data_IF_251602542234
#
_entry.id   IF_251602542234
#
_cell.length_a   1.000
_cell.length_b   1.000
_cell.length_c   1.000
_cell.angle_alpha   90.00
_cell.angle_beta   90.00
_cell.angle_gamma   90.00
#
_symmetry.space_group_name_H-M   'P 1'
#
loop_
_entity.id
_entity.type
_entity.pdbx_description
1 polymer ?
#
# COMPACT_ATOMS: atom_id res chain seq x y z
N UNK A 1 -11.85 -4.27 6.14
CA UNK A 1 -11.46 -4.69 4.97
C UNK A 1 -9.84 -4.76 5.52
N UNK A 2 -9.01 -5.55 5.27
CA UNK A 2 -7.82 -6.04 5.12
C UNK A 2 -6.69 -5.01 4.47
N UNK A 3 -6.81 -4.42 3.19
CA UNK A 3 -6.15 -3.62 2.87
C UNK A 3 -6.87 -2.20 1.90
N UNK A 4 -8.03 -2.33 1.76
CA UNK A 4 -8.65 -0.91 1.43
C UNK A 4 -8.41 -0.30 0.11
N UNK A 5 -8.46 -1.39 -0.82
CA UNK A 5 -7.94 -0.69 -2.28
C UNK A 5 -8.95 0.33 -3.16
N UNK A 6 -10.27 0.57 -1.88
CA UNK A 6 -11.42 0.67 -2.71
C UNK A 6 -11.34 2.03 -1.85
N UNK A 7 -10.38 2.47 -1.16
CA UNK A 7 -10.10 3.52 -0.47
C UNK A 7 -9.18 4.80 -1.35
N UNK A 8 -8.26 3.81 -2.24
CA UNK A 8 -7.61 4.59 -3.17
C UNK A 8 -8.15 5.07 -4.12
N UNK A 9 -9.04 3.95 -5.21
CA UNK A 9 -9.69 4.21 -6.06
C UNK A 9 -11.07 5.47 -5.69
N UNK A 10 -11.79 5.67 -4.45
CA UNK A 10 -12.29 6.93 -3.86
C UNK A 10 -11.83 8.40 -4.33
N UNK A 11 -10.22 8.12 -3.77
CA UNK A 11 -9.03 8.80 -3.81
C UNK A 11 -8.86 9.67 -4.82
N UNK A 12 -8.67 8.55 -6.21
CA UNK A 12 -8.38 8.87 -7.59
C UNK A 12 -9.37 9.53 -8.06
N UNK A 13 -10.57 9.33 -7.20
CA UNK A 13 -11.75 9.70 -8.40
C UNK A 13 -12.03 11.21 -7.56
N UNK A 14 -11.01 11.78 -6.83
CA UNK A 14 -11.32 12.57 -6.03
C UNK A 14 -12.56 12.80 -4.84
N UNK A 15 -12.95 11.80 -4.15
CA UNK A 15 -14.15 11.64 -3.27
C UNK A 15 -13.60 11.68 -2.07
N UNK A 16 -14.23 12.37 -0.75
CA UNK A 16 -14.32 11.83 0.70
C UNK A 16 -14.57 10.09 0.99
N UNK A 17 -13.79 10.00 1.72
CA UNK A 17 -14.18 8.36 2.18
C UNK A 17 -14.93 8.67 3.92
N UNK A 18 -15.34 7.45 4.41
CA UNK A 18 -15.69 7.16 5.50
C UNK A 18 -15.32 5.78 5.98
N UNK A 19 -14.40 5.81 6.61
CA UNK A 19 -13.61 4.42 6.87
C UNK A 19 -14.10 4.52 8.79
N UNK A 20 -13.87 2.94 8.96
CA UNK A 20 -14.13 2.57 10.49
C UNK A 20 -12.99 1.71 10.80
N UNK A 21 -12.39 2.17 12.13
CA UNK A 21 -11.38 2.23 12.96
C UNK A 21 -11.04 0.54 12.87
N UNK A 22 -11.51 -0.36 12.30
CA UNK A 22 -11.16 -1.75 11.84
C UNK A 22 -11.10 -1.93 10.82
N UNK A 23 -9.34 -2.41 10.67
CA UNK A 23 -8.78 -3.10 9.53
C UNK A 23 -7.59 -1.98 8.55
N UNK A 24 -7.17 -2.18 7.19
CA UNK A 24 -5.97 -1.18 6.72
C UNK A 24 -6.45 -0.13 6.50
N UNK A 25 -7.67 0.42 6.25
CA UNK A 25 -7.65 1.42 6.10
C UNK A 25 -7.22 2.88 7.52
N UNK A 26 -7.23 2.24 8.72
CA UNK A 26 -7.21 3.11 9.72
C UNK A 26 -5.28 3.46 9.54
N UNK A 27 -4.72 2.64 9.21
CA UNK A 27 -2.96 3.04 8.87
C UNK A 27 -2.93 4.09 7.89
N UNK A 28 -3.59 4.34 7.09
CA UNK A 28 -3.35 5.36 5.91
C UNK A 28 -4.42 6.49 5.59
N UNK A 29 -5.52 6.48 6.68
CA UNK A 29 -6.28 7.18 6.35
C UNK A 29 -6.30 8.49 7.79
N UNK A 30 -6.29 9.83 7.63
CA UNK A 30 -5.80 10.27 8.47
C UNK A 30 -6.99 11.05 8.81
N UNK A 31 -8.00 11.22 10.05
CA UNK A 31 -9.50 11.48 10.31
C UNK A 31 -9.49 13.10 10.16
N UNK A 32 -10.42 13.42 9.60
CA UNK A 32 -10.51 15.33 8.83
C UNK A 32 -9.50 15.81 8.00
N UNK A 33 -8.98 15.01 7.77
CA UNK A 33 -7.72 15.77 6.64
C UNK A 33 -7.65 15.32 5.40
N UNK A 34 -7.89 13.48 5.10
CA UNK A 34 -7.89 13.18 3.86
C UNK A 34 -9.26 11.92 3.90
N UNK A 35 -10.13 11.58 4.82
CA UNK A 35 -11.23 11.50 4.91
C UNK A 35 -11.89 11.02 6.59
N UNK A 36 -13.04 10.23 6.97
CA UNK A 36 -13.13 10.38 8.34
C UNK A 36 -13.31 8.96 8.55
N UNK A 37 -12.53 8.70 10.30
CA UNK A 37 -12.62 7.64 10.86
C UNK A 37 -13.88 7.64 11.59
N UNK A 38 -14.82 6.49 11.49
CA UNK A 38 -15.70 6.11 12.86
C UNK A 38 -15.86 5.07 13.65
N UNK A 39 -16.58 4.64 14.30
CA UNK A 39 -16.61 2.96 15.10
C UNK A 39 -17.38 2.82 13.94
N UNK A 40 -16.96 1.46 14.13
CA UNK A 40 -17.62 0.24 13.86
C UNK A 40 -19.14 -0.23 14.00
N UNK A 41 -20.41 0.68 14.13
CA UNK A 41 -20.98 0.71 14.36
C UNK A 41 -22.30 2.06 13.73
N UNK A 42 -23.48 1.28 13.43
CA UNK A 42 -24.94 1.95 12.70
C UNK A 42 -24.78 3.38 12.85
N UNK A 43 -24.52 3.99 14.28
CA UNK A 43 -24.37 5.01 14.71
C UNK A 43 -23.20 5.90 14.30
N UNK A 44 -21.27 5.33 14.20
CA UNK A 44 -20.77 6.04 13.90
C UNK A 44 -20.37 6.21 12.27
N UNK A 45 -20.95 4.99 11.53
CA UNK A 45 -21.31 5.41 10.34
C UNK A 45 -22.08 6.46 9.94
N UNK A 46 -23.38 6.60 10.36
CA UNK A 46 -24.32 7.64 10.46
C UNK A 46 -24.18 8.70 10.65
N UNK A 47 -22.91 8.90 11.73
CA UNK A 47 -22.00 10.44 12.13
C UNK A 47 -21.30 10.76 11.15
N UNK A 48 -20.65 10.16 10.27
CA UNK A 48 -19.50 10.14 9.31
C UNK A 48 -19.98 10.42 7.95
N UNK A 49 -20.97 10.02 7.64
CA UNK A 49 -21.88 10.35 6.43
C UNK A 49 -22.72 11.87 6.59
N UNK A 50 -23.18 12.14 7.90
CA UNK A 50 -23.49 13.34 8.26
C UNK A 50 -22.47 14.34 8.11
N UNK A 51 -21.56 13.86 8.79
CA UNK A 51 -19.99 15.05 8.65
C UNK A 51 -19.68 15.29 7.48
N UNK A 52 -19.91 14.71 6.30
CA UNK A 52 -19.79 14.57 4.91
C UNK A 52 -20.63 15.61 4.56
N UNK A 53 -21.56 15.19 4.82
CA UNK A 53 -22.92 16.28 4.00
C UNK A 53 -23.21 17.49 4.47
N UNK A 54 -22.88 17.63 6.08
CA UNK A 54 -22.92 18.68 6.68
C UNK A 54 -22.07 19.94 5.73
N UNK A 55 -20.70 19.78 5.33
CA UNK A 55 -19.85 20.93 4.89
C UNK A 55 -19.42 19.71 3.36
N UNK A 56 -19.73 20.18 1.99
CA UNK A 56 -19.44 19.85 1.13
C UNK A 56 -18.06 20.20 0.48
N UNK A 57 -17.79 21.62 0.69
CA UNK A 57 -16.54 22.55 0.31
C UNK A 57 -15.35 21.39 1.05
N UNK A 58 -15.37 21.19 2.62
CA UNK A 58 -14.58 20.60 3.58
C UNK A 58 -14.61 18.78 3.29
N UNK A 59 -15.75 18.57 2.51
CA UNK A 59 -15.50 17.18 1.90
C UNK A 59 -15.02 17.08 0.30
N UNK A 60 -14.86 18.11 -0.46
CA UNK A 60 -14.03 17.83 -1.54
C UNK A 60 -12.82 18.11 -1.51
N UNK A 61 -12.18 19.25 -0.01
CA UNK A 61 -10.82 19.51 0.16
C UNK A 61 -10.60 18.28 0.88
N UNK A 62 -10.95 16.97 1.32
CA UNK A 62 -10.33 15.95 1.74
C UNK A 62 -10.22 14.79 0.79
N UNK A 63 -10.78 15.00 -0.37
CA UNK A 63 -11.09 14.18 -1.34
C UNK A 63 -9.88 14.55 -2.27
N UNK A 64 -9.35 15.76 -2.40
CA UNK A 64 -8.79 16.00 -2.95
C UNK A 64 -7.05 16.03 -3.00
N UNK A 65 -7.31 15.95 -1.30
CA UNK A 65 -5.76 15.62 -0.65
C UNK A 65 -5.68 14.34 -0.46
N UNK A 66 -6.87 12.98 -0.39
CA UNK A 66 -6.71 11.92 -0.73
C UNK A 66 -6.39 11.94 -2.29
N UNK A 67 -7.04 12.41 -2.89
CA UNK A 67 -6.24 12.06 -4.49
C UNK A 67 -4.38 12.16 -4.50
N UNK A 68 -4.12 13.45 -4.38
CA UNK A 68 -2.94 13.72 -3.74
C UNK A 68 -2.28 11.89 -3.50
N UNK A 69 -2.71 12.07 -1.98
CA UNK A 69 -2.40 11.35 -1.43
C UNK A 69 -1.57 9.40 -2.14
N UNK A 70 -3.13 9.48 -2.71
CA UNK A 70 -3.14 7.74 -3.82
C UNK A 70 -1.95 8.12 -4.68
N UNK A 71 -1.91 9.18 -5.04
CA UNK A 71 -1.45 9.34 -6.70
C UNK A 71 0.22 9.39 -6.64
N UNK A 72 0.42 9.52 -5.19
CA UNK A 72 2.67 9.68 -4.99
C UNK A 72 2.81 8.87 -3.71
N UNK A 73 1.69 8.80 -3.02
CA UNK A 73 1.77 7.37 -1.95
C UNK A 73 1.93 6.26 -2.47
N UNK A 74 1.07 5.95 -2.94
CA UNK A 74 0.33 4.55 -3.21
C UNK A 74 0.67 3.89 -5.00
N UNK A 75 1.51 4.80 -5.75
CA UNK A 75 0.96 4.55 -7.04
C UNK A 75 1.96 3.55 -7.22
N UNK A 76 2.09 2.49 -8.45
CA UNK A 76 2.92 1.84 -9.03
C UNK A 76 4.38 1.68 -9.19
N UNK A 77 4.40 3.11 -9.64
CA UNK A 77 5.75 3.50 -9.84
C UNK A 77 6.43 3.63 -8.06
N UNK A 78 5.84 4.51 -7.54
CA UNK A 78 6.42 4.55 -6.35
C UNK A 78 6.18 3.04 -5.23
N UNK A 79 5.33 2.34 -5.54
CA UNK A 79 5.55 0.99 -4.85
C UNK A 79 6.59 0.53 -5.79
N UNK A 80 6.72 0.08 -6.84
CA UNK A 80 8.22 -0.86 -8.16
C UNK A 80 9.30 0.08 -7.07
N UNK A 81 9.57 1.24 -6.90
CA UNK A 81 10.98 2.08 -6.75
C UNK A 81 11.56 1.21 -5.30
N UNK A 82 9.97 1.62 -4.51
CA UNK A 82 10.72 0.99 -2.88
C UNK A 82 10.61 -0.50 -3.17
N UNK A 83 10.04 -1.07 -4.10
CA UNK A 83 9.95 -2.58 -3.89
C UNK A 83 11.63 -2.87 -4.26
N UNK A 84 11.77 -2.78 -5.62
CA UNK A 84 13.13 -2.42 -6.19
C UNK A 84 14.38 -2.07 -5.00
N UNK A 85 14.03 -1.23 -4.51
CA UNK A 85 15.34 -0.57 -3.10
C UNK A 85 15.90 -1.47 -2.45
N UNK A 86 14.99 -2.47 -1.83
CA UNK A 86 14.95 -3.24 -0.65
C UNK A 86 15.42 -4.59 -1.64
N UNK A 87 15.31 -4.95 -2.90
CA UNK A 87 16.27 -5.92 -3.19
C UNK A 87 17.69 -6.03 -3.60
N UNK A 88 17.33 -4.09 -3.90
CA UNK A 88 19.12 -3.94 -4.00
C UNK A 88 19.56 -4.01 -2.84
N UNK A 89 19.28 -3.63 -1.65
CA UNK A 89 20.01 -3.85 -0.37
C UNK A 89 20.07 -5.48 -0.10
N UNK A 90 19.25 -6.04 -0.75
CA UNK A 90 19.42 -7.86 0.10
C UNK A 90 20.07 -8.57 -0.80
N UNK A 91 20.38 -7.94 -2.21
CA UNK A 91 20.74 -9.01 -3.08
C UNK A 91 22.64 -8.79 -2.96
N UNK A 92 23.07 -9.97 -2.80
CA UNK A 92 24.69 -10.06 -2.90
C UNK A 92 25.11 -9.19 -4.36
N UNK A 93 25.89 -8.34 -4.24
CA UNK A 93 26.65 -7.68 -5.48
C UNK A 93 27.32 -8.99 -6.58
N UNK A 94 27.54 -9.88 -6.29
CA UNK A 94 28.31 -10.98 -6.97
C UNK A 94 26.98 -11.51 -7.67
N UNK A 95 25.88 -11.73 -7.17
CA UNK A 95 24.98 -12.24 -7.74
C UNK A 95 24.03 -11.05 -8.90
N UNK A 96 24.21 -9.73 -8.91
CA UNK A 96 23.61 -8.74 -9.32
C UNK A 96 24.82 -8.57 -10.58
N UNK A 97 25.78 -9.02 -10.26
CA UNK A 97 26.65 -8.85 -11.65
C UNK A 97 26.62 -9.86 -12.75
N UNK A 98 26.34 -11.47 -12.32
CA UNK A 98 26.07 -12.52 -12.92
C UNK A 98 24.77 -12.30 -13.77
N UNK A 99 23.86 -11.92 -13.19
CA UNK A 99 22.39 -11.56 -14.14
C UNK A 99 22.55 -10.45 -15.16
N UNK A 100 23.54 -9.28 -14.81
CA UNK A 100 23.27 -7.78 -15.72
C UNK A 100 24.12 -8.83 -16.86
N UNK A 101 25.09 -9.93 -17.06
CA UNK A 101 26.09 -10.37 -17.81
C UNK A 101 24.74 -11.35 -18.43
N UNK A 102 23.55 -11.97 -18.41
CA UNK A 102 22.75 -12.58 -19.24
C UNK A 102 22.49 -11.38 -20.33
N UNK A 103 21.70 -11.67 -21.47
CA UNK A 103 20.82 -11.02 -22.33
C UNK A 103 19.43 -10.95 -21.83
N UNK A 104 18.83 -10.18 -21.60
CA UNK A 104 17.34 -10.05 -21.04
C UNK A 104 16.47 -9.84 -22.03
N UNK A 105 15.60 -10.20 -22.80
CA UNK A 105 15.08 -10.26 -24.41
C UNK A 105 13.63 -8.80 -23.54
N UNK A 106 14.25 -8.19 -24.05
CA UNK A 106 13.47 -6.68 -23.79
C UNK A 106 11.59 -6.36 -23.76
N UNK A 107 11.63 -6.21 -22.70
CA UNK A 107 9.87 -5.81 -22.92
C UNK A 107 9.30 -4.44 -23.28
N UNK A 108 8.48 -4.25 -24.19
CA UNK A 108 8.51 -3.56 -25.23
C UNK A 108 8.07 -1.76 -24.15
N UNK A 109 8.46 -1.01 -24.46
CA UNK A 109 8.56 0.54 -23.87
C UNK A 109 6.74 0.42 -24.70
N UNK A 110 5.74 1.14 -23.52
CA UNK A 110 5.26 2.15 -23.47
C UNK A 110 5.06 3.17 -22.70
N UNK A 111 5.49 4.37 -23.06
CA UNK A 111 5.27 5.66 -22.51
C UNK A 111 4.33 5.28 -21.96
N UNK A 112 4.07 5.26 -20.77
CA UNK A 112 2.72 5.94 -19.63
C UNK A 112 2.77 7.15 -19.59
N UNK A 113 2.39 8.28 -20.30
CA UNK A 113 2.01 9.68 -19.75
C UNK A 113 1.67 10.07 -18.63
N UNK A 114 3.08 10.05 -17.92
CA UNK A 114 2.89 10.53 -16.16
C UNK A 114 2.31 11.83 -16.24
N UNK A 115 1.14 12.22 -15.94
CA UNK A 115 0.37 13.48 -16.13
C UNK A 115 1.09 13.66 -14.27
N UNK A 116 1.88 14.42 -14.58
CA UNK A 116 2.78 15.14 -12.96
C UNK A 116 1.77 16.46 -12.57
N UNK A 117 1.01 15.91 -11.77
CA UNK A 117 0.42 16.74 -10.34
C UNK A 117 1.88 17.22 -9.83
N UNK A 118 1.17 18.19 -8.93
CA UNK A 118 2.42 18.75 -8.09
C UNK A 118 1.83 18.37 -6.47
N UNK A 119 2.61 18.28 -5.89
CA UNK A 119 2.27 17.73 -4.34
C UNK A 119 2.11 19.54 -3.87
N UNK A 120 0.73 19.51 -3.24
CA UNK A 120 0.43 20.92 -3.24
C UNK A 120 1.24 20.93 -1.41
N UNK A 121 2.06 22.32 -1.58
CA UNK A 121 2.72 22.87 -0.35
C UNK A 121 2.19 22.66 1.12
N UNK A 122 1.02 22.58 1.09
CA UNK A 122 0.33 22.19 2.72
C UNK A 122 -0.37 20.13 2.67
N UNK A 123 0.54 20.15 1.08
CA UNK A 123 0.45 18.06 1.57
C UNK A 123 1.26 17.63 2.94
N UNK A 124 0.66 16.83 3.59
CA UNK A 124 1.94 16.61 4.43
C UNK A 124 2.69 15.12 3.81
N UNK A 125 3.85 15.27 3.75
CA UNK A 125 4.58 14.17 3.05
C UNK A 125 4.20 12.53 3.05
N UNK A 126 3.45 12.27 2.42
CA UNK A 126 3.15 10.26 2.17
C UNK A 126 3.44 9.75 3.30
N UNK A 127 2.87 9.50 4.18
CA UNK A 127 3.33 8.26 5.69
C UNK A 127 4.37 7.48 4.84
N UNK A 128 5.07 7.36 5.38
CA UNK A 128 5.64 5.70 4.61
C UNK A 128 5.63 4.80 5.41
N UNK A 129 5.14 3.60 4.34
CA UNK A 129 4.37 2.51 4.67
C UNK A 129 5.32 2.00 5.74
N UNK A 130 5.21 1.57 6.79
CA UNK A 130 5.90 1.28 7.85
C UNK A 130 6.50 -0.65 7.93
N UNK A 131 7.05 -0.83 6.54
CA UNK A 131 8.06 -2.02 6.17
C UNK A 131 8.41 -2.77 8.01
N UNK A 132 7.35 -3.41 8.85
CA UNK A 132 8.25 -3.83 9.85
C UNK A 132 9.49 -4.61 9.51
N UNK A 133 10.43 -4.19 9.90
CA UNK A 133 12.13 -4.78 10.30
C UNK A 133 11.86 -6.07 10.76
N UNK A 134 11.67 -7.10 9.50
CA UNK A 134 11.84 -8.43 9.99
C UNK A 134 13.07 -8.86 10.20
N UNK A 135 13.15 -8.78 11.63
CA UNK A 135 14.56 -9.19 11.75
C UNK A 135 14.81 -11.19 11.42
N UNK A 136 15.88 -11.04 10.10
CA UNK A 136 16.56 -12.43 9.71
C UNK A 136 17.22 -13.00 10.75
N UNK A 137 16.91 -13.18 11.69
CA UNK A 137 17.81 -13.82 12.78
C UNK A 137 16.92 -14.47 13.68
N UNK A 138 15.59 -15.19 13.53
CA UNK A 138 15.03 -16.48 14.11
C UNK A 138 14.63 -17.54 13.63
N UNK A 139 15.32 -18.65 13.93
CA UNK A 139 14.35 -20.17 13.53
C UNK A 139 14.08 -20.39 12.53
N UNK A 140 15.58 -21.33 11.63
CA UNK A 140 15.01 -22.23 10.73
C UNK A 140 14.15 -23.66 11.63
N UNK A 141 13.10 -23.46 11.66
CA UNK A 141 12.03 -24.61 11.89
C UNK A 141 12.63 -25.93 11.39
N UNK A 142 13.16 -27.04 11.48
CA UNK A 142 13.36 -28.24 11.10
C UNK A 142 12.35 -28.70 10.36
N UNK A 143 12.70 -29.12 9.01
CA UNK A 143 11.70 -29.66 7.93
C UNK A 143 11.63 -30.83 8.59
N UNK A 144 10.69 -31.56 9.40
CA UNK A 144 10.33 -33.13 10.16
C UNK A 144 10.43 -33.63 8.02
N UNK A 145 11.51 -34.55 7.75
CA UNK A 145 11.28 -35.59 6.41
C UNK A 145 10.98 -36.71 7.34
N UNK A 146 9.12 -37.10 6.78
CA UNK A 146 8.35 -37.79 6.90
C UNK A 146 9.24 -38.99 6.14
N UNK A 147 9.77 -40.24 6.85
CA UNK A 147 10.18 -41.04 6.64
C UNK A 147 9.17 -41.66 5.97
N UNK A 148 9.36 -42.27 4.71
CA UNK A 148 8.97 -43.25 4.33
C UNK A 148 8.62 -44.65 5.06
N UNK A 149 7.69 -45.32 5.67
CA UNK A 149 8.20 -46.83 6.41
C UNK A 149 8.07 -47.24 5.15
N UNK A 150 8.90 -48.22 4.76
CA UNK A 150 9.29 -49.59 4.32
C UNK A 150 8.05 -50.52 4.79
N UNK A 151 6.95 -50.98 4.09
CA UNK A 151 6.12 -51.94 4.89
C UNK A 151 6.94 -53.53 3.90
N UNK A 152 7.44 -54.04 3.64
CA UNK A 152 7.59 -55.49 3.08
C UNK A 152 7.24 -56.07 4.09
N UNK A 153 6.11 -56.96 3.56
CA UNK A 153 5.62 -58.54 4.26
C UNK A 153 4.22 -59.34 3.41
N UNK A 154 4.04 -59.88 2.53
CA UNK A 154 4.11 -61.45 3.26
C UNK A 154 2.89 -61.67 3.47
#
# INVERSE_FOLDING_TARGET
EPFGIVVLEAWAASKPVVVTRNGGPRDFVSHNEDGYIVDASAWGIADGVKAAFSNFEHARWMGSRGRVKAAYGFSWDTVAEQTEAIYREIVPADVVAEVKAKPTEAASDKKAEVVSAKMPEDAKAPVPIKVAKVDATEERLPLKESSRSAGAAG
#
